data_IF_636444670036
#
_entry.id   IF_636444670036
#
_cell.length_a   1.000
_cell.length_b   1.000
_cell.length_c   1.000
_cell.angle_alpha   90.00
_cell.angle_beta   90.00
_cell.angle_gamma   90.00
#
_symmetry.space_group_name_H-M   'P 1'
#
loop_
_entity.id
_entity.type
_entity.pdbx_description
1 polymer ?
#
# COMPACT_ATOMS: atom_id res chain seq x y z
N UNK A 1 -24.30 20.93 -22.25
CA UNK A 1 -24.69 19.49 -21.97
C UNK A 1 -24.75 18.37 -20.83
N UNK A 2 -25.26 17.82 -20.33
CA UNK A 2 -24.78 16.79 -19.10
C UNK A 2 -24.51 15.60 -19.11
N UNK A 3 -23.53 15.56 -18.81
CA UNK A 3 -23.13 14.21 -18.93
C UNK A 3 -22.40 13.83 -17.49
N UNK A 4 -22.37 12.18 -17.38
CA UNK A 4 -21.71 11.41 -16.14
C UNK A 4 -20.42 11.98 -15.72
N UNK A 5 -20.46 12.52 -14.33
CA UNK A 5 -18.88 12.64 -14.46
C UNK A 5 -17.73 11.71 -14.12
N UNK A 6 -17.72 10.42 -14.00
CA UNK A 6 -17.30 9.57 -14.06
C UNK A 6 -16.57 9.20 -16.20
N UNK A 7 -17.24 9.72 -16.52
CA UNK A 7 -17.59 9.87 -18.09
C UNK A 7 -16.45 10.86 -18.39
N UNK A 8 -17.14 12.25 -17.59
CA UNK A 8 -16.36 13.46 -17.93
C UNK A 8 -14.60 13.47 -17.93
N UNK A 9 -14.50 13.04 -16.62
CA UNK A 9 -13.02 12.98 -16.09
C UNK A 9 -12.40 11.93 -17.40
N UNK A 10 -12.49 11.18 -17.57
CA UNK A 10 -11.94 10.41 -18.67
C UNK A 10 -11.93 11.00 -19.86
N UNK A 11 -12.87 11.98 -20.12
CA UNK A 11 -12.81 12.76 -21.77
C UNK A 11 -11.58 13.79 -21.13
N UNK A 12 -11.81 14.37 -20.42
CA UNK A 12 -10.99 15.73 -20.13
C UNK A 12 -9.45 15.22 -19.73
N UNK A 13 -8.95 13.94 -19.98
CA UNK A 13 -7.84 13.57 -19.54
C UNK A 13 -7.49 13.26 -17.82
N UNK A 14 -8.23 13.91 -17.15
CA UNK A 14 -7.81 13.96 -15.84
C UNK A 14 -7.74 12.38 -15.00
N UNK A 15 -8.14 10.88 -16.04
CA UNK A 15 -7.89 9.79 -15.58
C UNK A 15 -7.94 9.16 -16.79
N UNK A 16 -7.26 8.03 -16.81
CA UNK A 16 -6.68 7.22 -17.80
C UNK A 16 -8.27 5.72 -17.93
N UNK A 17 -8.97 6.05 -17.14
CA UNK A 17 -9.97 4.70 -16.97
C UNK A 17 -11.04 5.29 -16.33
N UNK A 18 -12.27 5.01 -16.51
CA UNK A 18 -13.72 4.95 -15.74
C UNK A 18 -13.74 4.70 -14.71
N UNK A 19 -12.59 3.39 -14.14
CA UNK A 19 -12.59 2.95 -12.64
C UNK A 19 -11.67 3.75 -11.84
N UNK A 20 -10.83 4.33 -12.42
CA UNK A 20 -9.96 5.29 -11.79
C UNK A 20 -11.07 6.67 -11.01
N UNK A 21 -11.41 6.86 -12.16
CA UNK A 21 -12.52 8.09 -11.69
C UNK A 21 -13.01 8.44 -10.75
N UNK A 22 -13.61 6.49 -10.85
CA UNK A 22 -15.01 6.15 -9.63
C UNK A 22 -14.57 6.36 -8.30
N UNK A 23 -13.09 5.55 -8.11
CA UNK A 23 -12.44 5.54 -7.06
C UNK A 23 -12.02 6.66 -6.50
N UNK A 24 -11.90 7.71 -7.74
CA UNK A 24 -11.19 9.04 -6.79
C UNK A 24 -12.14 9.98 -6.74
N UNK A 25 -13.56 9.80 -7.31
CA UNK A 25 -15.01 10.32 -6.67
C UNK A 25 -15.14 10.04 -5.36
N UNK A 26 -15.45 8.23 -5.39
CA UNK A 26 -15.58 7.97 -4.03
C UNK A 26 -14.71 8.43 -2.97
N UNK A 27 -13.64 8.68 -3.03
CA UNK A 27 -12.53 8.66 -2.24
C UNK A 27 -12.63 10.56 -1.49
N UNK A 28 -13.76 11.34 -2.27
CA UNK A 28 -14.00 12.66 -2.30
C UNK A 28 -13.12 13.85 -2.91
N UNK A 29 -12.12 13.11 -3.63
CA UNK A 29 -11.14 14.13 -4.26
C UNK A 29 -11.15 14.91 -5.36
N UNK A 30 -12.40 15.08 -5.67
CA UNK A 30 -13.04 15.76 -6.68
C UNK A 30 -14.34 16.64 -6.80
N UNK A 31 -14.08 17.77 -6.87
CA UNK A 31 -14.57 19.20 -6.90
C UNK A 31 -15.67 19.43 -8.31
N UNK A 32 -16.86 19.74 -8.20
CA UNK A 32 -17.27 20.24 -9.61
C UNK A 32 -17.89 21.48 -9.40
N UNK A 33 -17.77 22.96 -9.90
CA UNK A 33 -17.87 24.03 -9.21
C UNK A 33 -18.10 24.37 -8.10
N UNK A 34 -16.73 23.96 -7.53
CA UNK A 34 -16.46 24.15 -5.84
C UNK A 34 -16.90 23.17 -4.82
N UNK A 35 -18.21 22.45 -5.33
CA UNK A 35 -18.32 21.34 -4.55
C UNK A 35 -18.13 20.40 -4.75
N UNK A 36 -17.74 19.21 -3.53
CA UNK A 36 -17.36 18.19 -3.48
C UNK A 36 -18.41 17.09 -3.94
N UNK A 37 -17.77 16.20 -5.04
CA UNK A 37 -18.31 15.25 -5.52
C UNK A 37 -18.34 13.68 -4.50
N UNK A 38 -19.25 12.92 -4.97
CA UNK A 38 -18.88 11.57 -3.95
C UNK A 38 -19.73 10.89 -4.89
N UNK A 39 -20.44 10.59 -5.94
CA UNK A 39 -21.03 10.13 -6.52
C UNK A 39 -20.76 9.89 -8.20
N UNK A 40 -20.36 8.90 -8.31
CA UNK A 40 -19.67 8.64 -9.93
C UNK A 40 -20.60 9.02 -10.81
N UNK A 41 -21.44 8.65 -10.80
CA UNK A 41 -22.89 8.75 -11.93
C UNK A 41 -23.73 10.03 -11.92
N UNK A 42 -23.17 11.22 -10.98
CA UNK A 42 -23.57 12.72 -11.13
C UNK A 42 -23.73 13.14 -12.55
N UNK A 43 -24.73 13.77 -12.69
CA UNK A 43 -25.10 14.67 -14.29
C UNK A 43 -24.25 15.45 -14.00
N UNK A 44 -23.33 16.08 -14.38
CA UNK A 44 -22.89 17.43 -14.34
C UNK A 44 -22.70 18.81 -15.40
N UNK A 45 -22.61 19.07 -16.14
CA UNK A 45 -22.50 20.45 -16.98
C UNK A 45 -20.84 19.93 -17.81
N UNK A 46 -21.34 19.57 -19.29
CA UNK A 46 -20.03 19.27 -20.07
C UNK A 46 -19.00 20.44 -19.86
N UNK A 47 -19.25 21.82 -19.41
CA UNK A 47 -18.17 22.61 -19.05
C UNK A 47 -18.43 23.14 -17.82
N UNK A 48 -18.80 22.60 -16.89
CA UNK A 48 -18.55 22.61 -15.54
C UNK A 48 -17.03 22.80 -14.72
N UNK A 49 -16.67 23.37 -14.28
CA UNK A 49 -15.36 23.48 -13.55
C UNK A 49 -14.71 22.20 -12.83
N UNK A 50 -14.16 21.65 -13.08
CA UNK A 50 -13.78 20.21 -12.47
C UNK A 50 -12.09 20.42 -11.81
N UNK A 51 -12.29 20.42 -10.75
CA UNK A 51 -11.02 20.51 -9.66
C UNK A 51 -11.11 18.88 -9.10
N UNK A 52 -9.52 18.27 -9.14
CA UNK A 52 -9.51 16.97 -8.54
C UNK A 52 -7.94 17.60 -7.42
N UNK A 53 -8.34 17.63 -6.08
CA UNK A 53 -7.50 17.43 -4.94
C UNK A 53 -6.43 16.40 -5.53
N UNK A 54 -5.33 16.68 -5.95
CA UNK A 54 -4.26 15.85 -5.82
C UNK A 54 -4.18 15.21 -4.55
N UNK A 55 -4.08 13.23 -5.06
CA UNK A 55 -4.12 12.45 -4.33
C UNK A 55 -2.31 12.29 -3.23
N UNK A 56 -2.28 13.35 -2.40
CA UNK A 56 -1.42 13.79 -1.30
C UNK A 56 -0.42 12.35 -1.29
N UNK A 57 -1.02 10.80 -1.08
CA UNK A 57 -0.25 9.83 -0.66
C UNK A 57 0.70 9.69 -1.88
N UNK A 58 2.11 9.57 -1.29
CA UNK A 58 3.04 9.24 -2.12
C UNK A 58 3.36 7.63 -2.46
N UNK A 59 2.58 6.81 -1.94
CA UNK A 59 2.65 5.20 -2.13
C UNK A 59 1.53 4.72 -2.74
N UNK A 60 1.55 3.53 -3.33
CA UNK A 60 0.38 2.64 -3.98
C UNK A 60 -0.72 2.86 -3.27
N UNK A 61 -1.17 3.00 -1.89
CA UNK A 61 -1.72 2.90 -0.49
C UNK A 61 -1.31 3.47 -0.06
N UNK A 62 -2.71 4.32 1.14
CA UNK A 62 -2.67 4.93 2.16
C UNK A 62 -1.82 4.48 3.66
N UNK A 63 -1.87 2.51 3.39
CA UNK A 63 -1.03 1.51 3.99
C UNK A 63 0.60 2.91 4.59
N UNK A 64 0.72 3.27 3.12
CA UNK A 64 2.34 3.50 3.31
C UNK A 64 2.34 4.79 4.43
N UNK A 65 1.54 5.53 4.35
CA UNK A 65 1.10 6.67 5.21
C UNK A 65 1.26 6.03 6.67
N UNK A 66 1.04 5.41 7.22
CA UNK A 66 1.24 4.38 8.40
C UNK A 66 2.67 4.05 8.33
N UNK A 67 3.67 3.66 8.35
CA UNK A 67 4.91 3.45 8.22
C UNK A 67 5.23 4.53 8.23
N UNK A 68 5.28 5.66 7.12
CA UNK A 68 6.14 6.64 6.93
C UNK A 68 5.61 7.39 8.47
N UNK A 69 4.93 7.55 9.33
CA UNK A 69 4.42 8.07 10.62
C UNK A 69 4.96 7.68 11.43
N UNK A 70 5.41 6.32 11.44
CA UNK A 70 6.68 5.39 12.29
C UNK A 70 8.03 5.58 12.17
N UNK A 71 7.99 5.70 10.94
CA UNK A 71 9.57 6.59 10.64
C UNK A 71 9.68 7.84 10.83
N UNK A 72 9.25 8.52 10.98
CA UNK A 72 8.76 10.31 11.47
C UNK A 72 9.19 10.13 13.18
N UNK A 73 8.46 9.31 13.45
CA UNK A 73 8.76 8.94 15.60
C UNK A 73 10.13 7.89 16.13
N UNK A 74 10.44 7.05 15.40
CA UNK A 74 11.45 6.62 15.39
C UNK A 74 12.42 6.51 14.71
N UNK A 75 14.02 6.28 15.45
CA UNK A 75 14.73 6.12 14.33
C UNK A 75 14.84 4.66 13.68
N UNK A 76 14.15 4.61 12.77
CA UNK A 76 14.04 3.24 11.46
C UNK A 76 14.62 4.05 10.85
N UNK A 77 15.93 3.45 9.72
CA UNK A 77 16.98 3.28 9.20
C UNK A 77 16.59 2.43 7.77
N UNK A 78 16.02 2.29 6.87
CA UNK A 78 15.63 1.36 5.57
C UNK A 78 17.04 1.72 4.26
N UNK A 79 17.53 2.36 4.30
CA UNK A 79 18.95 2.59 3.33
C UNK A 79 19.89 0.89 3.28
N UNK A 80 19.46 0.72 2.21
CA UNK A 80 20.01 -0.63 1.59
C UNK A 80 19.22 -1.80 2.37
N UNK A 81 18.45 -1.17 2.92
CA UNK A 81 17.65 -3.06 4.50
C UNK A 81 17.21 -3.32 3.11
N UNK A 82 17.42 -4.99 3.40
CA UNK A 82 16.45 -6.36 3.23
C UNK A 82 15.16 -6.56 4.50
N UNK A 83 13.87 -6.15 3.74
CA UNK A 83 13.05 -6.26 4.61
C UNK A 83 11.81 -7.32 4.10
N UNK A 84 10.96 -7.03 4.92
CA UNK A 84 9.76 -8.01 4.79
C UNK A 84 8.47 -7.39 5.39
N UNK A 85 7.57 -7.10 4.39
CA UNK A 85 6.00 -6.88 4.80
C UNK A 85 5.10 -7.70 4.85
N UNK A 86 4.72 -8.15 6.37
CA UNK A 86 4.20 -9.09 6.50
C UNK A 86 2.07 -8.64 6.25
N UNK A 87 1.67 -9.21 5.36
CA UNK A 87 0.48 -8.20 5.07
C UNK A 87 0.82 -7.11 3.98
N UNK A 88 1.27 -7.48 2.88
CA UNK A 88 1.35 -6.78 2.40
C UNK A 88 0.38 -5.72 1.23
N UNK A 89 -0.88 -6.63 1.35
CA UNK A 89 -2.07 -6.39 0.73
C UNK A 89 -1.67 -5.85 -0.69
N UNK A 90 -2.12 -4.40 -1.23
CA UNK A 90 -1.88 -3.57 -1.95
C UNK A 90 -0.15 -3.15 -2.04
N UNK A 91 0.36 -3.57 -1.24
CA UNK A 91 1.82 -2.65 -1.55
C UNK A 91 1.88 -1.68 -0.14
N UNK A 92 1.08 -0.78 0.18
CA UNK A 92 1.59 0.60 0.84
C UNK A 92 2.75 0.61 1.50
N UNK A 93 2.88 -0.35 2.24
CA UNK A 93 4.32 -0.70 3.15
C UNK A 93 5.28 -0.78 2.39
N UNK A 94 5.41 -1.71 1.73
CA UNK A 94 6.49 -2.20 0.64
C UNK A 94 6.81 -0.78 0.16
N UNK A 95 5.86 -0.10 -0.89
CA UNK A 95 6.00 0.73 -1.31
C UNK A 95 7.05 2.05 -0.80
N UNK A 96 6.59 2.32 0.24
CA UNK A 96 6.93 3.21 1.57
C UNK A 96 8.24 2.74 1.85
N UNK A 97 8.96 1.93 2.12
CA UNK A 97 10.29 0.60 2.22
C UNK A 97 10.86 1.12 1.22
N UNK A 98 10.57 0.71 -0.03
CA UNK A 98 11.53 1.15 -1.39
C UNK A 98 11.73 2.49 -1.43
N UNK A 99 10.98 3.25 -1.79
CA UNK A 99 11.26 4.83 -1.57
C UNK A 99 11.99 5.78 -0.28
N UNK A 100 11.93 4.62 0.69
CA UNK A 100 13.46 4.84 1.65
C UNK A 100 14.33 4.24 1.63
N UNK A 101 15.04 3.38 0.20
CA UNK A 101 15.96 3.41 0.15
C UNK A 101 15.82 1.94 0.43
N UNK A 102 15.47 1.01 0.60
CA UNK A 102 15.32 -0.58 0.74
C UNK A 102 15.88 -1.13 -0.22
N UNK A 103 16.73 -2.33 -0.02
CA UNK A 103 17.13 -2.69 -1.53
C UNK A 103 16.66 -3.89 -1.48
N UNK A 104 16.08 -4.63 -0.73
CA UNK A 104 15.30 -5.84 -1.32
C UNK A 104 13.79 -6.14 -0.12
N UNK A 105 12.44 -5.80 -0.65
CA UNK A 105 11.47 -6.22 0.63
C UNK A 105 10.66 -7.52 -0.31
N UNK A 106 10.75 -8.66 0.60
CA UNK A 106 9.50 -9.40 0.62
C UNK A 106 8.25 -9.35 1.22
N UNK A 107 7.37 -9.20 -0.03
CA UNK A 107 6.02 -8.91 -0.01
C UNK A 107 5.34 -10.33 0.45
N UNK A 108 4.76 -10.40 1.68
CA UNK A 108 4.14 -11.48 2.13
C UNK A 108 2.72 -11.43 2.43
N UNK A 109 1.52 -12.03 1.40
CA UNK A 109 0.45 -12.18 1.70
C UNK A 109 -0.35 -13.64 1.58
N UNK A 110 -1.17 -13.85 2.05
CA UNK A 110 -1.99 -15.10 2.10
C UNK A 110 -3.26 -14.77 0.86
N UNK A 111 -3.57 -13.44 0.59
CA UNK A 111 -4.38 -13.31 -0.49
C UNK A 111 -3.51 -13.41 -1.95
N UNK A 112 -4.13 -13.09 -2.79
CA UNK A 112 -3.56 -13.36 -4.55
C UNK A 112 -4.11 -12.28 -5.27
N UNK A 113 -3.21 -11.90 -6.08
CA UNK A 113 -3.60 -10.67 -7.02
C UNK A 113 -3.58 -9.16 -6.81
N UNK A 114 -3.62 -8.98 -5.47
CA UNK A 114 -3.59 -7.70 -5.11
C UNK A 114 -2.32 -6.76 -4.89
N UNK A 115 -1.25 -7.28 -4.82
CA UNK A 115 -0.08 -6.56 -4.92
C UNK A 115 0.01 -5.52 -6.35
N UNK A 116 -0.12 -3.95 -6.42
CA UNK A 116 0.22 -3.25 -6.95
C UNK A 116 1.36 -3.48 -8.31
N UNK A 117 0.73 -3.30 -9.88
CA UNK A 117 1.57 -3.96 -10.97
C UNK A 117 3.29 -3.24 -10.71
N UNK A 118 2.88 -2.01 -10.40
CA UNK A 118 4.57 -1.48 -9.82
C UNK A 118 5.21 -2.14 -9.22
N UNK A 119 4.49 -2.51 -8.19
CA UNK A 119 5.80 -3.43 -7.41
C UNK A 119 6.00 -4.66 -7.63
N UNK A 120 4.89 -5.28 -8.68
CA UNK A 120 5.59 -6.50 -8.98
C UNK A 120 6.09 -6.59 -9.88
N UNK A 121 6.48 -5.95 -10.31
CA UNK A 121 7.39 -5.62 -11.69
C UNK A 121 9.16 -4.55 -11.05
N UNK A 122 8.51 -4.65 -10.14
CA UNK A 122 10.09 -3.89 -9.54
C UNK A 122 11.40 -4.67 -9.05
N UNK A 123 12.50 -4.84 -9.43
CA UNK A 123 13.22 -6.33 -9.08
C UNK A 123 13.75 -6.45 -7.52
N UNK A 124 13.38 -5.05 -7.17
CA UNK A 124 13.44 -5.65 -5.60
C UNK A 124 12.67 -6.22 -4.82
N UNK A 125 11.19 -6.22 -5.17
CA UNK A 125 10.54 -6.92 -4.77
C UNK A 125 10.21 -8.06 -4.70
N UNK A 126 10.34 -9.17 -3.74
CA UNK A 126 10.15 -10.06 -4.20
C UNK A 126 8.33 -10.94 -3.52
N UNK A 127 7.40 -11.15 -4.36
CA UNK A 127 6.17 -10.74 -4.66
C UNK A 127 5.92 -12.68 -3.90
N UNK A 128 5.49 -12.90 -2.78
CA UNK A 128 5.25 -14.27 -1.72
C UNK A 128 3.24 -14.12 -1.38
N UNK A 129 2.64 -14.21 -2.77
CA UNK A 129 1.28 -14.16 -1.94
C UNK A 129 1.27 -15.95 -2.21
N UNK A 130 -0.45 -15.65 -1.42
CA UNK A 130 -0.70 -17.28 -1.23
C UNK A 130 -0.01 -17.67 0.26
N UNK A 131 0.79 -17.00 0.65
CA UNK A 131 1.74 -17.68 1.71
C UNK A 131 1.22 -16.86 3.09
N UNK A 132 0.57 -17.66 3.89
CA UNK A 132 0.50 -17.48 5.41
C UNK A 132 1.78 -18.09 6.16
N UNK A 133 2.03 -16.58 6.92
CA UNK A 133 3.46 -16.40 7.55
C UNK A 133 3.80 -17.35 8.20
N UNK A 134 3.02 -17.99 8.96
CA UNK A 134 3.17 -18.82 10.24
C UNK A 134 3.79 -20.09 9.79
N UNK A 135 3.54 -20.32 7.97
CA UNK A 135 3.98 -22.01 7.52
C UNK A 135 4.71 -21.68 6.65
N UNK A 136 5.96 -20.08 6.53
CA UNK A 136 7.03 -20.15 5.95
C UNK A 136 7.67 -20.78 5.62
N UNK A 137 8.26 -21.12 4.90
CA UNK A 137 9.55 -21.92 4.53
C UNK A 137 10.26 -21.17 4.61
N UNK A 138 11.36 -21.08 5.15
CA UNK A 138 12.72 -19.81 5.15
C UNK A 138 13.69 -20.08 4.27
N UNK A 139 13.56 -21.51 3.27
CA UNK A 139 14.49 -21.31 2.49
C UNK A 139 14.17 -20.57 1.27
N UNK A 140 12.98 -20.12 1.28
CA UNK A 140 12.69 -19.58 -0.16
C UNK A 140 13.54 -17.50 0.35
N UNK A 141 13.70 -17.34 1.75
CA UNK A 141 14.53 -15.80 2.18
C UNK A 141 16.06 -16.22 1.88
N UNK A 142 16.21 -15.70 1.05
CA UNK A 142 18.14 -15.63 0.78
C UNK A 142 18.58 -14.81 1.37
N UNK A 143 18.45 -13.93 2.16
CA UNK A 143 19.15 -12.94 2.61
C UNK A 143 18.40 -12.56 3.98
N UNK A 144 19.55 -12.52 4.69
CA UNK A 144 19.22 -11.91 6.51
C UNK A 144 18.08 -10.50 6.29
N UNK A 145 17.25 -11.21 7.05
CA UNK A 145 16.24 -9.08 7.22
C UNK A 145 16.41 -8.52 8.44
N UNK A 146 16.79 -7.32 7.41
CA UNK A 146 17.07 -6.07 8.71
C UNK A 146 15.49 -5.64 9.32
N UNK A 147 14.96 -5.38 8.58
CA UNK A 147 13.55 -4.88 9.26
C UNK A 147 11.90 -5.20 8.57
N UNK A 148 11.56 -5.83 9.63
CA UNK A 148 9.75 -6.48 9.28
C UNK A 148 8.77 -5.06 9.48
N UNK A 149 7.94 -4.97 8.25
CA UNK A 149 6.30 -4.45 8.87
C UNK A 149 4.91 -5.28 8.97
N UNK A 150 4.34 -5.28 9.80
CA UNK A 150 3.29 -5.84 10.12
C UNK A 150 2.24 -5.21 10.10
N UNK A 151 1.04 -5.53 9.17
CA UNK A 151 -0.60 -5.05 9.17
C UNK A 151 -1.40 -6.22 8.65
N UNK A 152 -1.26 -7.25 9.33
CA UNK A 152 -2.39 -8.30 9.09
C UNK A 152 -4.03 -7.98 9.88
N UNK A 153 -4.66 -8.68 8.92
CA UNK A 153 -6.07 -9.04 9.59
C UNK A 153 -6.34 -10.68 10.30
N UNK A 154 -7.12 -10.29 10.57
CA UNK A 154 -8.07 -11.83 11.21
C UNK A 154 -6.99 -12.87 11.86
N UNK A 155 -5.75 -12.52 12.15
CA UNK A 155 -5.09 -13.36 12.96
C UNK A 155 -4.41 -12.32 14.02
N UNK A 156 -3.86 -13.15 15.17
CA UNK A 156 -3.48 -12.59 16.68
C UNK A 156 -2.05 -12.38 16.50
N UNK A 157 -1.38 -10.94 16.56
CA UNK A 157 0.17 -11.00 16.23
C UNK A 157 0.53 -12.21 17.11
N UNK A 158 0.33 -12.53 18.44
CA UNK A 158 0.67 -13.48 18.85
C UNK A 158 1.72 -14.90 18.29
N UNK A 159 0.47 -15.53 16.90
CA UNK A 159 1.22 -16.00 15.99
C UNK A 159 2.26 -15.71 15.13
N UNK A 160 2.19 -14.62 14.67
CA UNK A 160 3.11 -13.69 13.82
C UNK A 160 4.85 -12.85 14.88
N UNK A 161 4.22 -13.40 15.56
CA UNK A 161 5.95 -12.27 16.35
C UNK A 161 6.91 -13.44 16.55
N UNK A 162 6.54 -14.66 16.72
CA UNK A 162 7.97 -15.83 16.87
C UNK A 162 8.28 -16.20 15.48
N UNK A 163 7.71 -15.91 14.39
CA UNK A 163 8.18 -15.97 13.14
C UNK A 163 8.78 -14.58 12.62
N UNK A 164 8.46 -13.83 13.23
CA UNK A 164 9.16 -12.23 12.76
C UNK A 164 10.17 -12.51 13.49
N UNK A 165 10.24 -12.72 14.52
CA UNK A 165 11.56 -13.21 15.60
C UNK A 165 12.82 -13.63 15.18
N UNK A 166 12.39 -15.16 14.78
CA UNK A 166 13.07 -15.78 14.47
C UNK A 166 13.92 -15.25 12.76
N UNK A 167 13.42 -14.51 12.16
CA UNK A 167 13.55 -13.87 10.81
C UNK A 167 14.50 -12.93 11.24
N UNK A 168 14.69 -12.28 12.28
CA UNK A 168 15.73 -11.11 12.70
C UNK A 168 16.78 -11.85 13.42
N UNK A 169 16.56 -13.02 13.65
CA UNK A 169 17.76 -13.42 14.73
C UNK A 169 19.17 -12.81 14.40
N UNK A 170 19.53 -13.18 13.49
CA UNK A 170 20.75 -12.65 12.65
C UNK A 170 20.91 -11.56 12.66
N UNK A 171 20.66 -10.62 11.92
CA UNK A 171 20.73 -9.08 12.08
C UNK A 171 20.32 -8.55 13.64
N UNK A 172 19.71 -8.84 14.27
CA UNK A 172 19.55 -8.12 15.54
C UNK A 172 18.28 -6.95 15.19
N UNK A 173 17.64 -7.75 13.71
CA UNK A 173 16.86 -6.24 13.33
C UNK A 173 15.63 -5.69 14.07
N UNK A 174 15.01 -4.46 13.45
CA UNK A 174 13.89 -4.20 13.90
C UNK A 174 12.39 -4.14 13.35
N UNK A 175 11.32 -4.70 14.26
CA UNK A 175 10.12 -4.82 13.10
C UNK A 175 9.31 -3.53 13.55
N UNK A 176 8.35 -2.84 12.68
CA UNK A 176 6.96 -2.36 13.24
C UNK A 176 5.50 -2.79 12.62
N UNK A 177 4.70 -2.75 13.88
CA UNK A 177 3.20 -3.87 13.75
C UNK A 177 2.26 -2.70 13.75
N UNK A 178 1.26 -2.93 13.46
CA UNK A 178 -0.10 -2.36 13.38
C UNK A 178 -0.90 -3.37 14.17
N UNK A 179 -0.98 -2.48 15.33
CA UNK A 179 -1.75 -3.29 16.54
C UNK A 179 -3.42 -2.92 16.30
N UNK A 180 -4.15 -4.28 15.93
CA UNK A 180 -5.65 -4.13 16.26
C UNK A 180 -6.22 -4.83 17.09
N UNK A 181 -6.96 -3.87 17.71
CA UNK A 181 -7.36 -4.74 19.25
C UNK A 181 -8.22 -5.63 18.62
N UNK A 182 -9.15 -5.83 18.09
CA UNK A 182 -10.33 -6.31 17.54
C UNK A 182 -10.47 -7.32 17.10
N UNK A 183 -8.46 -8.14 16.63
CA UNK A 183 -8.22 -9.47 15.76
C UNK A 183 -7.47 -10.32 17.57
#
# INVERSE_FOLDING_TARGET
MKERLDVLLVKRGFYQSRERAKASIMAGIVYVDGQKSDKAGNQVDENAEIFVKENLCPYVSRGGLKLEKSMRLWPIRLEDAVCMDIGASTGGFTDCMLQNGARKVYAVDVGYGQLDYKLRIDPRVVNMEKCNIRYLDFSLIEEPIDFISIDVSFISLKLVFPVAAKLLEETGGSLVCLVKPQF
#
